data_IF_602458460951
#
_entry.id   IF_602458460951
#
_cell.length_a   1.000
_cell.length_b   1.000
_cell.length_c   1.000
_cell.angle_alpha   90.00
_cell.angle_beta   90.00
_cell.angle_gamma   90.00
#
_symmetry.space_group_name_H-M   'P 1'
#
loop_
_entity.id
_entity.type
_entity.pdbx_description
1 polymer ?
#
# COMPACT_ATOMS: atom_id res chain seq x y z
N UNK A 1 58.79 4.35 -17.71
CA UNK A 1 57.84 4.18 -18.98
C UNK A 1 56.86 3.35 -18.07
N UNK A 2 55.35 3.30 -17.31
CA UNK A 2 54.21 2.21 -17.73
C UNK A 2 54.72 1.35 -16.35
N UNK A 3 54.00 1.49 -14.82
CA UNK A 3 52.70 0.64 -14.51
C UNK A 3 52.05 -0.04 -15.23
N UNK A 4 51.82 -1.18 -14.87
CA UNK A 4 51.10 -2.34 -14.77
C UNK A 4 50.31 -2.26 -13.06
N UNK A 5 49.05 -2.10 -13.25
CA UNK A 5 48.25 -2.27 -12.13
C UNK A 5 47.94 -3.60 -11.28
N UNK A 6 48.36 -3.59 -10.82
CA UNK A 6 47.34 -4.86 -9.52
C UNK A 6 46.17 -4.03 -9.65
N UNK A 7 45.01 -4.32 -9.77
CA UNK A 7 43.86 -4.20 -9.15
C UNK A 7 42.77 -5.31 -9.33
N UNK A 8 42.64 -6.21 -8.33
CA UNK A 8 40.95 -6.80 -8.27
C UNK A 8 41.13 -7.40 -6.97
N UNK A 9 41.01 -6.35 -5.58
CA UNK A 9 40.94 -7.00 -4.75
C UNK A 9 39.62 -5.74 -4.30
N UNK A 10 38.54 -6.03 -4.28
CA UNK A 10 37.45 -5.32 -3.70
C UNK A 10 36.16 -6.40 -4.45
N UNK A 11 36.20 -7.19 -3.19
CA UNK A 11 35.02 -8.28 -2.92
C UNK A 11 33.96 -6.95 -2.15
N UNK A 12 33.38 -6.30 -2.75
CA UNK A 12 32.73 -4.94 -1.96
C UNK A 12 31.65 -5.96 -1.23
N UNK A 13 31.65 -6.24 0.28
CA UNK A 13 30.17 -6.37 0.71
C UNK A 13 29.11 -6.17 0.16
N UNK A 14 28.12 -7.10 -0.74
CA UNK A 14 26.94 -7.12 -0.81
C UNK A 14 26.51 -7.15 0.21
N UNK A 15 25.80 -5.53 1.03
CA UNK A 15 25.49 -5.96 2.16
C UNK A 15 23.91 -5.59 1.20
N UNK A 16 22.91 -6.46 1.39
CA UNK A 16 21.93 -6.78 1.19
C UNK A 16 21.02 -5.69 1.65
N UNK A 17 20.92 -4.67 0.94
CA UNK A 17 19.72 -3.18 1.41
C UNK A 17 18.16 -3.82 1.20
N UNK A 18 17.79 -4.28 2.26
CA UNK A 18 16.65 -4.89 2.43
C UNK A 18 16.00 -2.99 2.28
N UNK A 19 14.63 -3.88 1.10
CA UNK A 19 13.95 -2.80 0.64
C UNK A 19 13.44 -1.68 2.10
N UNK A 20 13.18 -0.85 1.97
CA UNK A 20 12.47 -0.32 3.16
C UNK A 20 10.79 -0.37 3.15
N UNK A 21 9.80 -0.79 4.09
CA UNK A 21 8.51 -1.18 3.63
C UNK A 21 7.92 0.20 3.58
N UNK A 22 6.69 0.12 2.54
CA UNK A 22 6.13 1.17 1.74
C UNK A 22 4.94 1.35 2.39
N UNK A 23 4.53 2.31 3.78
CA UNK A 23 3.44 1.88 3.99
C UNK A 23 2.63 3.88 3.44
N UNK A 24 1.28 3.18 3.18
CA UNK A 24 0.54 4.51 2.81
C UNK A 24 0.11 5.13 3.47
N UNK A 25 0.12 6.77 2.89
CA UNK A 25 -0.21 7.97 3.73
C UNK A 25 -1.72 8.16 3.86
N UNK A 26 -1.95 7.78 5.36
CA UNK A 26 -3.47 8.23 5.91
C UNK A 26 -3.46 6.69 6.57
N UNK A 27 -3.20 5.69 5.92
CA UNK A 27 -3.83 4.28 6.42
C UNK A 27 -4.01 4.01 7.51
N UNK A 28 -4.20 3.51 8.63
CA UNK A 28 -4.24 2.81 9.91
C UNK A 28 -3.50 1.71 9.68
N UNK A 29 -2.92 1.03 10.83
CA UNK A 29 -2.44 0.00 10.72
C UNK A 29 -2.16 -0.44 12.53
N UNK A 30 -2.44 -1.67 12.58
CA UNK A 30 -1.90 -2.78 13.90
C UNK A 30 -0.74 -3.33 14.07
N UNK A 31 -0.15 -2.84 14.96
CA UNK A 31 0.78 -3.59 15.46
C UNK A 31 0.84 -4.81 16.07
N UNK A 32 1.33 -6.31 15.65
CA UNK A 32 0.44 -7.23 16.36
C UNK A 32 2.15 -8.14 16.27
N UNK A 33 2.07 -8.61 17.93
CA UNK A 33 2.82 -9.70 17.91
C UNK A 33 2.90 -11.11 17.78
N UNK A 34 4.11 -11.62 17.18
CA UNK A 34 3.96 -13.14 16.26
C UNK A 34 3.95 -13.88 18.11
N UNK A 35 4.19 -13.70 19.29
CA UNK A 35 4.19 -14.71 20.32
C UNK A 35 2.63 -15.13 20.78
N UNK A 36 1.45 -14.24 19.95
CA UNK A 36 0.23 -13.76 20.52
C UNK A 36 -0.50 -14.33 19.45
N UNK A 37 0.02 -14.08 18.21
CA UNK A 37 -0.78 -14.67 16.77
C UNK A 37 -0.16 -15.78 16.34
N UNK A 38 -0.45 -16.80 16.91
CA UNK A 38 0.04 -18.27 16.23
C UNK A 38 -0.87 -18.88 15.27
N UNK A 39 -2.41 -18.22 15.65
CA UNK A 39 -3.42 -18.86 14.67
C UNK A 39 -3.93 -17.99 14.11
N UNK A 40 -4.96 -16.89 15.12
CA UNK A 40 -5.79 -15.83 14.86
C UNK A 40 -5.30 -14.43 14.87
N UNK A 41 -5.07 -13.53 14.35
CA UNK A 41 -4.68 -12.41 13.54
C UNK A 41 -5.36 -11.28 14.47
N UNK A 42 -5.89 -11.51 15.41
CA UNK A 42 -6.22 -10.99 16.97
C UNK A 42 -5.08 -10.36 17.63
N UNK A 43 -5.30 -9.41 18.26
CA UNK A 43 -4.09 -8.61 19.38
C UNK A 43 -3.21 -7.42 18.88
N UNK A 44 -3.37 -6.40 19.40
CA UNK A 44 -2.47 -4.81 19.07
C UNK A 44 -1.78 -4.61 19.84
N UNK A 45 -0.83 -3.98 20.09
CA UNK A 45 -0.75 -2.40 20.64
C UNK A 45 -1.33 -1.85 20.61
N UNK A 46 -1.47 -1.21 21.92
CA UNK A 46 -2.93 0.08 22.44
C UNK A 46 -2.18 0.82 23.39
N UNK A 47 -2.64 1.77 24.09
CA UNK A 47 -2.82 2.99 25.13
C UNK A 47 -3.34 2.11 26.58
N UNK A 48 -2.34 2.18 27.33
CA UNK A 48 -2.71 1.05 28.38
C UNK A 48 -3.56 1.40 29.26
N UNK A 49 -4.21 3.26 29.56
CA UNK A 49 -5.09 3.67 30.41
C UNK A 49 -7.00 3.16 29.34
N UNK A 50 -6.27 3.57 28.45
CA UNK A 50 -8.02 2.94 27.46
C UNK A 50 -8.13 1.80 27.81
N UNK A 51 -7.52 0.45 28.86
CA UNK A 51 -8.03 -0.60 28.86
C UNK A 51 -7.82 -1.50 29.88
N UNK A 52 -7.71 -0.01 31.22
CA UNK A 52 -7.88 -0.03 33.04
C UNK A 52 -6.07 -0.99 33.26
N UNK A 53 -5.27 -0.57 32.32
CA UNK A 53 -3.95 -1.04 32.66
C UNK A 53 -3.27 0.14 33.33
N UNK A 54 -1.94 -0.02 33.88
CA UNK A 54 -1.38 0.80 34.62
C UNK A 54 -0.21 0.89 33.81
N UNK A 55 0.02 0.46 32.84
CA UNK A 55 1.23 0.13 31.79
C UNK A 55 0.65 1.23 30.55
N UNK A 56 2.30 1.81 30.51
CA UNK A 56 1.46 3.08 29.27
C UNK A 56 1.56 3.31 28.02
N UNK A 57 2.09 1.51 27.76
CA UNK A 57 1.76 0.63 26.29
C UNK A 57 1.65 -0.60 26.75
N UNK A 58 0.11 -1.40 25.99
CA UNK A 58 -0.43 -2.57 26.68
C UNK A 58 -0.51 -3.23 25.41
N UNK A 59 -0.11 -5.12 25.28
CA UNK A 59 -0.52 -5.42 23.67
C UNK A 59 -1.91 -5.94 25.08
N UNK A 60 -2.91 -5.70 23.81
CA UNK A 60 -4.39 -6.54 23.65
C UNK A 60 -4.22 -7.32 23.03
N UNK A 61 -4.37 -9.00 23.62
CA UNK A 61 -4.68 -9.92 22.91
C UNK A 61 -6.03 -10.37 23.11
N UNK A 62 -6.90 -8.98 23.22
CA UNK A 62 -8.53 -9.86 22.86
C UNK A 62 -9.12 -9.49 21.16
N UNK A 63 -9.96 -10.62 20.92
CA UNK A 63 -10.70 -10.86 19.75
C UNK A 63 -11.08 -9.56 18.72
N UNK A 64 -11.00 -8.45 19.47
CA UNK A 64 -11.75 -7.24 18.98
C UNK A 64 -10.65 -5.90 18.57
N UNK A 65 -10.68 -5.34 17.93
CA UNK A 65 -10.11 -3.36 17.49
C UNK A 65 -10.62 -2.20 18.38
N UNK A 66 -10.04 -1.85 19.29
CA UNK A 66 -10.51 -0.27 19.98
C UNK A 66 -9.63 0.50 19.16
N UNK A 67 -10.22 1.95 19.19
CA UNK A 67 -10.11 2.71 18.09
C UNK A 67 -8.57 2.92 18.81
N UNK A 68 -7.69 2.85 19.78
CA UNK A 68 -6.25 2.94 20.33
C UNK A 68 -5.52 1.50 19.23
N UNK A 69 -5.92 0.73 19.08
CA UNK A 69 -5.57 -0.34 18.42
C UNK A 69 -5.16 0.36 16.92
N UNK A 70 -5.15 1.28 16.37
CA UNK A 70 -4.75 1.96 15.32
C UNK A 70 -3.65 2.77 15.06
N UNK A 71 -2.47 2.67 14.28
CA UNK A 71 -1.56 3.53 14.26
C UNK A 71 -1.44 4.39 12.83
N UNK A 72 -0.87 5.54 12.64
CA UNK A 72 -0.06 5.83 11.66
C UNK A 72 1.27 5.92 11.47
N UNK A 73 1.78 5.25 9.84
CA UNK A 73 3.01 4.78 10.13
C UNK A 73 3.33 5.60 9.24
N UNK A 74 4.42 6.82 9.44
CA UNK A 74 4.90 7.30 8.06
C UNK A 74 6.59 7.67 8.34
N UNK A 75 6.74 7.19 7.17
CA UNK A 75 7.96 7.77 6.19
C UNK A 75 8.96 8.74 7.10
N UNK A 76 9.62 9.26 7.68
CA UNK A 76 10.40 10.12 8.27
C UNK A 76 12.16 10.11 8.38
N UNK A 77 12.25 10.65 7.51
CA UNK A 77 14.22 10.64 7.60
C UNK A 77 14.23 9.03 7.19
N UNK A 78 15.10 8.65 7.51
CA UNK A 78 15.90 7.60 7.51
C UNK A 78 15.12 6.27 7.99
N UNK A 79 14.24 6.87 8.97
CA UNK A 79 13.13 5.56 9.64
C UNK A 79 11.70 6.27 9.32
N UNK A 80 10.82 5.56 10.40
CA UNK A 80 9.26 5.93 10.48
C UNK A 80 8.74 6.79 11.98
N UNK A 81 8.29 7.40 11.94
CA UNK A 81 7.09 7.71 12.91
C UNK A 81 5.90 7.11 13.39
N UNK A 82 5.72 6.81 14.27
CA UNK A 82 4.24 6.10 14.48
C UNK A 82 3.46 6.46 15.48
N UNK A 83 2.45 6.61 14.84
CA UNK A 83 1.50 7.99 15.80
C UNK A 83 0.19 7.37 15.99
N UNK A 84 -0.36 7.27 17.61
CA UNK A 84 -1.51 6.60 17.64
C UNK A 84 -2.55 7.43 16.95
N UNK A 85 -3.67 6.40 16.06
CA UNK A 85 -4.38 7.55 15.25
C UNK A 85 -6.26 7.43 16.29
N UNK A 86 -5.85 7.68 17.44
CA UNK A 86 -6.69 7.99 18.42
C UNK A 86 -6.87 8.83 19.17
N UNK A 87 -5.52 8.82 19.95
CA UNK A 87 -4.61 10.03 20.45
C UNK A 87 -4.03 11.30 19.48
N UNK A 88 -3.49 10.86 18.83
CA UNK A 88 -2.33 11.51 17.55
C UNK A 88 -0.87 11.70 18.65
N UNK A 89 -0.73 10.83 19.69
CA UNK A 89 0.67 10.81 20.37
C UNK A 89 2.01 9.72 19.75
N UNK A 90 2.68 10.16 19.44
CA UNK A 90 4.22 9.58 18.86
C UNK A 90 4.49 8.63 19.57
N UNK A 91 4.95 7.15 19.65
CA UNK A 91 5.88 5.90 20.11
C UNK A 91 7.02 6.77 20.02
N UNK A 92 7.60 7.13 21.25
CA UNK A 92 8.97 8.27 21.09
C UNK A 92 9.74 7.03 21.76
N UNK A 93 11.20 6.81 21.87
CA UNK A 93 12.01 6.25 22.81
C UNK A 93 12.47 7.07 23.87
N UNK A 94 13.01 6.61 24.66
CA UNK A 94 12.69 7.29 26.43
C UNK A 94 13.83 6.22 27.13
N UNK A 95 14.90 7.27 28.17
CA UNK A 95 15.70 6.14 28.79
C UNK A 95 14.68 5.87 30.23
N UNK A 96 13.36 5.76 29.83
CA UNK A 96 12.83 5.49 31.32
C UNK A 96 12.23 4.12 31.22
N UNK A 97 12.60 3.20 32.66
CA UNK A 97 12.67 2.02 32.61
C UNK A 97 11.58 1.91 33.91
N UNK A 98 10.72 1.62 34.31
CA UNK A 98 10.05 1.13 35.21
C UNK A 98 9.36 0.12 35.02
N UNK A 99 8.11 0.06 36.29
CA UNK A 99 6.80 -1.27 35.85
C UNK A 99 5.72 -0.55 34.90
N UNK A 100 5.60 0.68 34.87
CA UNK A 100 4.73 1.22 33.97
C UNK A 100 5.41 1.51 32.34
N UNK A 101 6.25 1.79 32.04
CA UNK A 101 7.32 2.17 30.89
C UNK A 101 8.37 1.13 30.81
N UNK A 102 8.68 0.87 29.66
CA UNK A 102 9.61 0.21 29.46
C UNK A 102 10.60 0.65 27.77
N UNK A 103 11.24 1.84 27.90
CA UNK A 103 12.24 2.38 26.27
C UNK A 103 11.30 2.76 25.53
N UNK A 104 9.78 2.82 25.83
CA UNK A 104 9.27 3.44 24.68
C UNK A 104 7.72 4.33 25.54
N UNK A 105 7.32 5.46 25.04
CA UNK A 105 6.61 6.68 26.12
C UNK A 105 6.23 6.83 24.80
N UNK A 106 4.78 7.99 25.33
CA UNK A 106 3.73 8.60 23.96
C UNK A 106 4.07 10.23 23.74
N UNK A 107 4.29 10.80 22.94
CA UNK A 107 4.85 12.59 22.70
C UNK A 107 3.89 12.88 22.01
N UNK A 108 3.11 13.99 22.43
CA UNK A 108 2.25 14.91 21.52
C UNK A 108 3.06 15.72 20.24
N UNK A 109 4.38 15.41 20.26
CA UNK A 109 5.15 15.86 19.17
C UNK A 109 6.52 15.05 18.49
N UNK A 110 6.46 14.66 17.35
CA UNK A 110 7.89 13.64 17.39
C UNK A 110 9.40 14.87 18.08
N UNK A 111 9.75 13.63 18.52
CA UNK A 111 11.08 14.09 19.08
C UNK A 111 12.37 13.53 18.09
N UNK A 112 12.93 13.88 17.10
CA UNK A 112 14.35 14.02 16.71
C UNK A 112 14.35 12.61 16.18
N UNK A 113 15.29 12.05 16.57
CA UNK A 113 15.51 10.31 16.14
C UNK A 113 14.73 9.73 17.25
N UNK A 114 14.51 10.13 18.01
CA UNK A 114 13.80 9.04 19.55
C UNK A 114 12.47 8.92 19.08
N UNK A 115 12.02 9.27 18.12
CA UNK A 115 10.54 9.00 17.42
C UNK A 115 10.68 8.63 16.20
N UNK A 116 11.79 7.94 15.88
CA UNK A 116 12.17 7.25 14.70
C UNK A 116 12.24 5.67 14.57
N UNK A 117 11.49 5.46 14.15
CA UNK A 117 11.66 3.67 14.50
C UNK A 117 12.01 3.17 13.03
N UNK A 118 13.28 1.78 13.21
CA UNK A 118 13.89 0.91 11.98
C UNK A 118 12.94 0.27 11.83
N UNK A 119 12.45 -0.82 10.72
CA UNK A 119 12.00 -2.12 10.37
C UNK A 119 12.87 -3.02 9.86
N UNK A 120 13.21 -4.53 10.21
CA UNK A 120 13.72 -5.17 10.09
C UNK A 120 13.02 -6.41 10.03
N UNK A 121 12.62 -6.57 8.26
CA UNK A 121 11.91 -7.41 7.83
C UNK A 121 12.08 -8.72 7.82
N UNK A 122 11.72 -10.21 8.05
CA UNK A 122 11.99 -11.36 7.63
C UNK A 122 11.51 -11.59 6.28
N UNK A 123 11.78 -13.10 5.79
CA UNK A 123 10.97 -13.50 4.50
C UNK A 123 9.85 -13.90 4.60
N UNK A 124 9.47 -14.18 6.30
CA UNK A 124 7.64 -14.41 6.50
C UNK A 124 6.71 -13.28 7.03
N UNK A 125 7.24 -12.06 6.15
CA UNK A 125 7.06 -10.74 6.85
C UNK A 125 6.69 -10.57 8.17
N UNK A 126 7.54 -10.66 9.40
CA UNK A 126 7.90 -10.21 10.68
C UNK A 126 8.62 -9.02 10.67
N UNK A 127 8.51 -8.14 11.41
CA UNK A 127 9.66 -7.07 11.16
C UNK A 127 9.75 -7.08 13.01
N UNK A 128 11.05 -7.21 13.30
CA UNK A 128 11.91 -6.24 14.56
C UNK A 128 11.84 -5.12 14.38
N UNK A 129 11.29 -3.86 15.06
CA UNK A 129 11.42 -2.87 14.92
C UNK A 129 12.32 -2.19 15.98
N UNK A 130 13.31 -1.43 15.66
CA UNK A 130 14.33 -0.83 16.05
C UNK A 130 14.53 0.39 16.23
N UNK A 131 14.84 1.13 17.79
CA UNK A 131 14.50 2.57 17.59
C UNK A 131 15.98 3.30 16.88
N UNK A 132 15.95 4.30 16.12
CA UNK A 132 17.12 4.95 15.22
C UNK A 132 17.57 5.43 16.54
N UNK A 133 17.22 6.04 17.28
CA UNK A 133 18.34 6.45 18.38
C UNK A 133 19.58 5.91 18.62
N UNK A 134 19.20 4.56 18.77
CA UNK A 134 20.56 3.66 19.49
C UNK A 134 21.10 2.88 18.31
N UNK A 135 20.72 2.86 17.23
CA UNK A 135 21.76 2.35 16.01
C UNK A 135 21.23 0.71 15.58
N UNK A 136 21.82 0.84 14.39
CA UNK A 136 20.84 -0.64 13.79
C UNK A 136 21.57 -2.18 14.67
N UNK A 137 21.03 -2.87 14.74
CA UNK A 137 21.54 -4.22 15.38
C UNK A 137 21.72 -4.61 16.44
N UNK A 138 21.89 -3.72 17.17
CA UNK A 138 22.05 -4.48 18.79
C UNK A 138 21.55 -3.24 19.55
N UNK A 139 20.35 -2.11 19.38
CA UNK A 139 19.88 -1.47 19.90
C UNK A 139 18.76 -1.41 20.24
N UNK A 140 17.63 -0.58 21.27
CA UNK A 140 16.72 -1.35 21.60
C UNK A 140 15.67 -1.76 20.61
N UNK A 141 14.89 -2.61 20.93
CA UNK A 141 13.80 -3.29 19.74
C UNK A 141 12.90 -3.16 20.23
N UNK A 142 11.37 -2.97 19.94
CA UNK A 142 9.86 -3.80 20.22
C UNK A 142 9.77 -4.84 21.19
N UNK A 143 9.06 -5.58 21.76
CA UNK A 143 9.03 -6.57 22.90
C UNK A 143 7.50 -6.38 23.56
N UNK A 144 6.95 -7.21 23.64
CA UNK A 144 5.97 -7.40 24.79
C UNK A 144 6.33 -8.18 25.97
N UNK A 145 6.06 -8.08 27.11
CA UNK A 145 6.55 -9.09 28.36
C UNK A 145 5.64 -10.16 28.13
N UNK A 146 6.33 -11.16 28.11
CA UNK A 146 5.52 -12.42 28.16
C UNK A 146 5.52 -13.20 30.16
N UNK A 147 5.45 -12.13 31.14
CA UNK A 147 5.39 -11.93 32.41
C UNK A 147 3.67 -12.01 32.96
N UNK A 148 2.76 -12.26 31.93
CA UNK A 148 1.37 -12.01 32.36
C UNK A 148 1.03 -10.22 32.26
N UNK A 149 1.96 -9.50 32.31
CA UNK A 149 1.86 -8.02 32.13
C UNK A 149 1.46 -7.73 30.98
N UNK A 150 1.49 -7.99 29.68
CA UNK A 150 1.79 -8.04 28.43
C UNK A 150 1.86 -6.50 27.92
N UNK A 151 3.17 -6.06 29.08
CA UNK A 151 3.52 -4.76 28.63
C UNK A 151 4.43 -4.16 27.15
N UNK A 152 3.82 -3.91 26.74
CA UNK A 152 4.70 -3.60 25.56
C UNK A 152 5.84 -2.08 25.60
N UNK A 153 6.68 -2.35 25.30
CA UNK A 153 8.18 -1.51 25.57
C UNK A 153 9.20 -1.81 23.98
N UNK A 154 10.74 -1.35 24.65
CA UNK A 154 11.85 -1.80 23.87
C UNK A 154 12.44 -2.27 24.74
N UNK A 155 13.84 -3.23 24.60
CA UNK A 155 14.84 -3.60 24.96
C UNK A 155 16.12 -4.37 24.27
N UNK A 156 17.23 -4.35 24.74
CA UNK A 156 17.91 -4.47 24.47
C UNK A 156 17.84 -6.39 23.84
N UNK A 157 17.86 -6.71 22.20
CA UNK A 157 18.18 -7.79 22.03
C UNK A 157 19.52 -8.62 21.37
N UNK A 158 19.80 -9.34 21.07
CA UNK A 158 21.09 -9.78 20.16
C UNK A 158 20.61 -10.52 18.86
N UNK A 159 19.17 -11.39 18.94
CA UNK A 159 18.36 -11.72 18.32
C UNK A 159 16.69 -11.66 18.40
N UNK A 160 16.18 -11.50 17.69
CA UNK A 160 14.62 -11.56 17.47
C UNK A 160 14.17 -13.03 17.92
N UNK A 161 13.20 -12.93 19.76
CA UNK A 161 12.39 -13.96 19.80
C UNK A 161 10.87 -13.41 19.61
N UNK A 162 10.13 -14.64 19.34
CA UNK A 162 9.09 -14.68 18.88
C UNK A 162 7.81 -13.35 19.75
N UNK A 163 8.42 -12.60 20.76
CA UNK A 163 7.67 -11.39 21.25
C UNK A 163 7.91 -10.11 21.02
N UNK A 164 9.38 -10.21 20.04
CA UNK A 164 9.89 -9.12 19.78
C UNK A 164 9.49 -8.69 17.99
N UNK A 165 8.71 -9.93 17.44
CA UNK A 165 8.41 -10.31 16.12
C UNK A 165 7.14 -9.79 15.81
N UNK A 166 6.82 -8.82 14.56
CA UNK A 166 5.54 -7.89 14.63
C UNK A 166 5.42 -8.35 13.30
N UNK A 167 3.71 -8.42 12.95
CA UNK A 167 2.90 -8.23 11.68
C UNK A 167 2.47 -6.86 11.79
N UNK A 168 2.25 -6.32 10.74
CA UNK A 168 1.30 -5.14 10.30
C UNK A 168 0.41 -5.12 9.81
N UNK A 169 -1.02 -4.80 10.22
CA UNK A 169 -1.91 -4.85 9.64
C UNK A 169 -2.58 -3.98 8.95
N UNK A 170 -2.96 -3.98 8.07
CA UNK A 170 -4.00 -2.61 7.63
C UNK A 170 -5.44 -2.84 8.32
N UNK A 171 -6.42 -1.99 7.94
CA UNK A 171 -7.70 -1.92 8.53
C UNK A 171 -8.69 -3.19 8.06
N UNK A 172 -7.64 -3.45 6.78
CA UNK A 172 -8.71 -4.75 5.92
C UNK A 172 -8.60 -6.11 6.70
N UNK A 173 -7.38 -6.49 7.88
CA UNK A 173 -6.46 -7.63 8.11
C UNK A 173 -5.06 -7.94 7.01
N UNK A 174 -4.93 -6.75 5.91
CA UNK A 174 -3.76 -7.90 4.68
C UNK A 174 -2.46 -7.11 5.96
N UNK A 175 -1.38 -8.26 6.04
CA UNK A 175 -0.15 -8.12 6.51
C UNK A 175 0.52 -7.50 5.40
N UNK A 176 0.95 -6.29 5.70
CA UNK A 176 1.31 -5.15 4.61
C UNK A 176 3.29 -5.22 4.12
N UNK A 177 3.72 -5.87 5.11
CA UNK A 177 5.12 -6.42 4.78
C UNK A 177 5.96 -7.79 4.74
N UNK A 178 4.71 -8.73 3.48
CA UNK A 178 5.00 -9.75 2.95
C UNK A 178 5.61 -9.48 2.11
N UNK A 179 4.82 -8.52 1.27
CA UNK A 179 5.30 -7.72 -0.57
C UNK A 179 6.51 -7.27 -0.01
N UNK A 180 7.16 -7.06 0.96
CA UNK A 180 8.37 -6.07 1.30
C UNK A 180 9.63 -7.30 1.49
N UNK A 181 9.60 -8.42 1.53
CA UNK A 181 10.49 -9.29 1.68
C UNK A 181 11.20 -10.16 0.54
N UNK A 182 12.06 -9.21 -0.19
CA UNK A 182 13.35 -9.87 -1.15
C UNK A 182 12.51 -10.56 -2.06
N UNK A 183 12.17 -9.83 -3.06
CA UNK A 183 12.91 -9.86 -4.39
C UNK A 183 12.96 -8.48 -5.35
N UNK A 184 14.42 -7.84 -5.24
CA UNK A 184 14.51 -6.91 -6.48
C UNK A 184 14.54 -8.20 -7.43
N UNK A 185 14.29 -7.85 -8.64
CA UNK A 185 13.86 -8.96 -9.98
C UNK A 185 12.61 -8.45 -10.68
N UNK A 186 12.99 -7.30 -11.31
CA UNK A 186 12.68 -7.20 -13.03
C UNK A 186 12.96 -8.18 -13.48
N UNK A 187 12.30 -9.81 -13.95
CA UNK A 187 12.66 -10.40 -15.01
C UNK A 187 11.48 -10.37 -15.54
N UNK A 188 10.76 -9.61 -16.56
CA UNK A 188 9.79 -9.85 -17.63
C UNK A 188 10.36 -11.60 -17.99
N UNK A 189 9.47 -12.02 -18.77
CA UNK A 189 9.15 -13.41 -18.85
C UNK A 189 8.89 -14.27 -18.96
N UNK A 190 6.49 -13.78 -18.35
CA UNK A 190 5.50 -14.52 -18.36
C UNK A 190 5.29 -15.19 -19.73
N UNK A 191 6.04 -16.40 -19.95
CA UNK A 191 5.49 -17.82 -20.77
C UNK A 191 5.05 -18.77 -20.51
N UNK A 192 3.67 -18.70 -20.39
CA UNK A 192 2.63 -19.66 -20.80
C UNK A 192 2.49 -20.83 -19.44
N UNK A 193 1.11 -20.32 -18.48
CA UNK A 193 0.55 -21.29 -18.09
C UNK A 193 -1.30 -21.02 -17.60
N UNK A 194 -1.78 -21.10 -18.70
CA UNK A 194 -3.25 -20.55 -18.06
C UNK A 194 -3.48 -22.27 -17.64
N UNK A 195 -4.13 -22.07 -15.81
CA UNK A 195 -5.41 -22.60 -15.70
C UNK A 195 -6.44 -21.56 -14.46
N UNK A 196 -7.02 -21.64 -15.16
CA UNK A 196 -8.66 -20.44 -14.63
C UNK A 196 -8.79 -20.62 -13.53
N UNK A 197 -8.76 -19.70 -12.42
CA UNK A 197 -9.62 -19.40 -11.15
C UNK A 197 -10.53 -18.26 -11.68
N UNK A 198 -11.51 -17.49 -12.10
CA UNK A 198 -12.18 -16.86 -12.41
C UNK A 198 -12.68 -16.01 -11.40
N UNK A 199 -11.75 -14.98 -10.64
CA UNK A 199 -11.57 -14.52 -9.89
C UNK A 199 -12.95 -13.65 -8.71
N UNK A 200 -13.95 -14.16 -8.00
CA UNK A 200 -15.35 -13.70 -7.93
C UNK A 200 -14.99 -12.45 -7.32
N UNK A 201 -14.27 -11.79 -7.48
CA UNK A 201 -14.45 -10.07 -6.91
C UNK A 201 -16.04 -9.71 -6.52
N UNK A 202 -16.61 -9.92 -5.29
CA UNK A 202 -17.56 -8.99 -5.18
C UNK A 202 -17.73 -7.68 -4.79
N UNK A 203 -18.13 -6.87 -5.46
CA UNK A 203 -17.70 -5.30 -5.88
C UNK A 203 -18.96 -4.45 -5.19
N UNK A 204 -19.73 -5.49 -4.80
CA UNK A 204 -20.89 -4.84 -3.84
C UNK A 204 -20.52 -4.71 -1.82
N UNK A 205 -19.37 -5.37 -2.04
CA UNK A 205 -19.05 -5.33 -0.34
C UNK A 205 -18.10 -3.79 0.08
N UNK A 206 -17.23 -3.67 -1.10
CA UNK A 206 -16.88 -1.85 -0.27
C UNK A 206 -17.07 -1.28 -1.18
N UNK A 207 -16.66 0.00 -1.36
CA UNK A 207 -16.90 1.52 -2.41
C UNK A 207 -15.65 1.61 -2.93
N UNK A 208 -14.53 0.77 -2.82
CA UNK A 208 -12.92 0.96 -3.19
C UNK A 208 -12.26 -1.05 -2.90
N UNK A 209 -11.52 -0.76 -3.68
CA UNK A 209 -10.51 -1.76 -3.37
C UNK A 209 -9.49 -2.53 -4.44
N UNK A 210 -8.98 -3.15 -4.27
CA UNK A 210 -8.26 -4.18 -5.69
C UNK A 210 -8.81 -5.00 -5.99
N UNK A 211 -9.01 -5.19 -7.10
CA UNK A 211 -8.91 -6.77 -7.54
C UNK A 211 -8.61 -7.84 -7.48
N UNK A 212 -8.45 -8.95 -7.39
CA UNK A 212 -7.97 -10.27 -7.78
C UNK A 212 -6.50 -10.26 -8.44
N UNK A 213 -6.66 -9.68 -9.40
CA UNK A 213 -5.59 -9.13 -10.22
C UNK A 213 -4.46 -8.23 -10.49
N UNK A 214 -4.88 -7.30 -8.72
CA UNK A 214 -3.66 -6.27 -8.29
C UNK A 214 -4.28 -4.86 -8.73
N UNK A 215 -5.77 -5.05 -9.22
CA UNK A 215 -6.05 -3.33 -9.97
C UNK A 215 -6.80 -2.69 -9.25
N UNK A 216 -6.29 -1.50 -8.79
CA UNK A 216 -7.37 -0.49 -8.10
C UNK A 216 -8.94 -0.76 -9.08
N UNK A 217 -9.91 -0.67 -8.21
CA UNK A 217 -11.46 -0.10 -8.52
C UNK A 217 -12.00 0.28 -7.52
N UNK A 218 -13.38 1.48 -7.60
CA UNK A 218 -13.97 2.24 -6.95
C UNK A 218 -15.43 2.52 -7.19
N UNK A 219 -16.11 2.99 -6.21
CA UNK A 219 -17.47 3.63 -6.25
C UNK A 219 -17.74 5.09 -5.56
N UNK A 220 -16.32 5.68 -4.96
CA UNK A 220 -16.52 6.88 -3.80
C UNK A 220 -17.41 7.92 -4.77
N UNK A 221 -17.66 8.16 -6.05
CA UNK A 221 -17.96 9.31 -6.55
C UNK A 221 -16.95 10.10 -7.04
N UNK A 222 -15.81 9.73 -7.06
CA UNK A 222 -14.61 9.94 -7.04
C UNK A 222 -14.84 11.85 -7.83
N UNK A 223 -13.95 12.73 -7.48
CA UNK A 223 -13.01 13.56 -7.97
C UNK A 223 -12.32 13.93 -9.06
N UNK A 224 -11.31 12.68 -8.52
CA UNK A 224 -9.79 12.44 -9.35
C UNK A 224 -9.91 11.06 -9.31
N UNK A 225 -9.04 10.66 -9.51
CA UNK A 225 -8.40 9.10 -9.49
C UNK A 225 -7.62 9.03 -8.16
N UNK A 226 -7.23 7.88 -7.90
CA UNK A 226 -6.79 7.34 -6.43
C UNK A 226 -5.42 8.27 -6.81
N UNK A 227 -4.75 7.43 -7.98
CA UNK A 227 -3.07 7.80 -7.94
C UNK A 227 -3.01 8.30 -9.50
N UNK A 228 -2.27 9.21 -9.61
CA UNK A 228 -1.89 9.66 -11.25
C UNK A 228 -0.12 9.02 -11.19
N UNK A 229 -0.20 8.61 -12.78
CA UNK A 229 0.51 7.66 -13.28
C UNK A 229 1.81 9.36 -13.16
N UNK A 230 2.86 9.40 -13.01
CA UNK A 230 3.39 10.61 -13.07
C UNK A 230 5.00 9.84 -14.18
N UNK A 231 4.95 8.51 -14.57
CA UNK A 231 5.81 7.92 -14.81
C UNK A 231 4.80 6.88 -16.13
N UNK A 232 4.82 7.62 -17.45
CA UNK A 232 4.26 6.55 -18.58
C UNK A 232 4.79 5.40 -19.18
N UNK A 233 6.16 5.12 -18.75
CA UNK A 233 7.14 4.24 -18.37
C UNK A 233 6.90 2.92 -18.07
N UNK A 234 6.65 3.43 -16.68
CA UNK A 234 5.61 2.70 -15.36
C UNK A 234 4.71 3.10 -14.66
N UNK A 235 3.18 2.79 -15.42
CA UNK A 235 2.51 3.46 -15.40
C UNK A 235 1.27 2.55 -13.85
N UNK A 236 0.69 3.64 -13.22
CA UNK A 236 -0.29 2.89 -12.46
C UNK A 236 -1.45 2.56 -13.18
N UNK A 237 -1.92 1.27 -12.91
CA UNK A 237 -2.70 0.71 -13.61
C UNK A 237 -4.26 0.72 -12.76
N UNK A 238 -5.14 0.88 -13.39
CA UNK A 238 -6.55 0.57 -13.19
C UNK A 238 -7.56 -0.37 -14.16
N UNK A 239 -8.08 -1.15 -13.52
CA UNK A 239 -9.57 -1.52 -14.23
C UNK A 239 -10.74 -0.76 -13.97
N UNK A 240 -11.54 -0.54 -14.69
CA UNK A 240 -12.81 0.35 -14.77
C UNK A 240 -13.73 -0.74 -15.11
N UNK A 241 -14.79 -1.28 -13.93
CA UNK A 241 -15.89 -1.74 -14.06
C UNK A 241 -17.30 -0.75 -14.02
N UNK A 242 -18.47 -1.48 -14.92
CA UNK A 242 -19.53 -0.90 -14.99
C UNK A 242 -20.50 -1.17 -13.95
N UNK A 243 -20.36 -0.86 -12.64
CA UNK A 243 -21.30 -1.51 -11.38
C UNK A 243 -23.14 -1.43 -12.20
N UNK A 244 -23.28 -1.00 -13.18
CA UNK A 244 -24.81 -1.46 -13.57
C UNK A 244 -24.98 -2.62 -14.25
N UNK A 245 -24.11 -3.39 -14.65
CA UNK A 245 -23.82 -4.53 -15.79
C UNK A 245 -22.99 -5.49 -14.96
N UNK A 246 -21.91 -5.10 -14.24
CA UNK A 246 -20.94 -6.12 -13.34
C UNK A 246 -20.00 -6.42 -14.39
N UNK A 247 -20.13 -5.86 -15.73
CA UNK A 247 -18.79 -6.08 -16.66
C UNK A 247 -17.62 -4.87 -15.99
N UNK A 248 -16.49 -5.49 -17.49
CA UNK A 248 -15.51 -4.60 -17.28
C UNK A 248 -15.39 -3.50 -18.53
N UNK A 249 -14.48 -2.92 -18.68
CA UNK A 249 -14.38 -1.83 -19.62
C UNK A 249 -13.15 -2.54 -20.45
N UNK A 250 -13.55 -2.74 -21.64
CA UNK A 250 -12.05 -3.28 -22.41
C UNK A 250 -12.55 -2.75 -24.00
N UNK A 251 -11.62 -2.72 -24.71
CA UNK A 251 -11.13 -2.23 -26.10
C UNK A 251 -11.70 -3.36 -27.10
N UNK A 252 -12.59 -2.79 -27.55
CA UNK A 252 -13.23 -3.49 -28.91
C UNK A 252 -13.64 -3.10 -30.48
N UNK A 253 -14.35 -3.55 -31.26
CA UNK A 253 -14.67 -2.91 -32.25
C UNK A 253 -15.77 -2.39 -32.21
N UNK A 254 -16.42 -1.20 -32.69
CA UNK A 254 -18.14 -0.92 -32.76
C UNK A 254 -18.30 -1.51 -33.68
N UNK A 255 -19.64 -2.13 -33.58
CA UNK A 255 -20.57 -2.63 -34.70
C UNK A 255 -20.73 -1.76 -35.74
N UNK A 256 -20.49 -0.31 -35.61
CA UNK A 256 -21.58 1.19 -36.34
C UNK A 256 -20.11 1.52 -37.03
N UNK A 257 -18.86 1.46 -36.80
CA UNK A 257 -17.86 2.55 -37.63
C UNK A 257 -16.98 1.75 -37.95
N UNK A 258 -16.64 0.51 -37.68
CA UNK A 258 -15.61 -0.84 -37.69
C UNK A 258 -14.35 0.11 -37.16
N UNK A 259 -14.06 0.76 -36.42
CA UNK A 259 -13.08 1.51 -35.37
C UNK A 259 -12.95 0.57 -34.02
N UNK A 260 -11.83 1.13 -33.40
CA UNK A 260 -11.65 0.59 -31.75
C UNK A 260 -12.40 1.67 -30.85
N UNK A 261 -13.18 0.87 -30.44
CA UNK A 261 -14.15 1.41 -29.25
C UNK A 261 -14.02 0.94 -27.46
N UNK A 262 -14.01 1.99 -26.76
CA UNK A 262 -14.56 1.28 -25.42
C UNK A 262 -15.87 0.45 -25.63
N UNK A 263 -15.52 -1.18 -25.21
CA UNK A 263 -16.71 -1.56 -25.04
C UNK A 263 -16.88 -2.14 -23.31
N UNK A 264 -17.98 -2.97 -23.27
CA UNK A 264 -17.81 -3.91 -22.09
C UNK A 264 -17.44 -5.42 -22.46
N UNK A 265 -16.88 -5.91 -21.55
CA UNK A 265 -15.95 -7.19 -21.56
C UNK A 265 -16.95 -7.71 -19.95
N UNK A 266 -17.38 -8.92 -20.60
CA UNK A 266 -17.47 -9.97 -19.97
C UNK A 266 -16.43 -10.40 -18.60
N UNK A 267 -15.75 -11.14 -19.10
CA UNK A 267 -14.04 -11.49 -18.14
C UNK A 267 -13.09 -11.17 -17.91
N UNK A 268 -12.95 -11.09 -16.36
CA UNK A 268 -11.77 -10.01 -16.08
C UNK A 268 -10.48 -10.55 -17.32
N UNK A 269 -10.08 -11.37 -17.62
CA UNK A 269 -8.62 -11.47 -18.75
C UNK A 269 -9.17 -10.68 -19.57
N UNK A 270 -10.25 -10.56 -20.36
CA UNK A 270 -10.21 -9.35 -21.25
C UNK A 270 -10.31 -7.85 -20.93
N UNK A 271 -10.51 -7.25 -20.08
CA UNK A 271 -10.40 -5.81 -19.59
C UNK A 271 -9.53 -5.23 -20.23
N UNK A 272 -9.28 -4.27 -20.07
CA UNK A 272 -8.28 -3.13 -20.52
C UNK A 272 -7.55 -2.57 -19.25
N UNK A 273 -6.64 -2.64 -19.16
CA UNK A 273 -6.11 -1.57 -18.10
C UNK A 273 -5.64 -0.82 -18.68
N UNK A 274 -5.86 0.54 -17.91
CA UNK A 274 -5.70 2.22 -17.93
C UNK A 274 -4.80 2.54 -16.99
N UNK A 275 -3.81 4.00 -17.37
CA UNK A 275 -3.92 4.76 -16.25
C UNK A 275 -4.07 6.03 -17.01
N UNK A 276 -3.71 6.68 -15.66
CA UNK A 276 -4.44 8.46 -15.69
C UNK A 276 -3.39 9.18 -15.19
N UNK A 277 -3.13 10.44 -16.11
CA UNK A 277 -2.16 11.47 -16.11
C UNK A 277 -2.83 12.81 -15.89
N UNK A 278 -2.40 13.43 -15.24
CA UNK A 278 -2.73 14.84 -14.46
C UNK A 278 -2.07 15.81 -15.69
N UNK A 279 -3.15 16.68 -16.39
CA UNK A 279 -2.92 17.73 -17.08
C UNK A 279 -3.82 18.92 -17.08
N UNK A 280 -3.33 19.82 -17.08
CA UNK A 280 -3.70 21.17 -16.51
C UNK A 280 -5.04 20.85 -15.03
N UNK A 281 -5.72 21.14 -15.45
CA UNK A 281 -7.23 20.84 -14.43
C UNK A 281 -8.11 19.62 -14.35
N UNK A 282 -7.54 19.21 -15.21
CA UNK A 282 -8.19 17.89 -15.91
C UNK A 282 -7.33 16.32 -15.92
N UNK A 283 -7.75 15.29 -16.18
CA UNK A 283 -7.02 14.14 -16.60
C UNK A 283 -7.29 13.48 -18.19
N UNK A 284 -6.01 13.17 -18.63
CA UNK A 284 -5.68 12.28 -19.82
C UNK A 284 -5.79 10.75 -19.26
N UNK A 285 -6.97 10.11 -20.22
CA UNK A 285 -6.88 8.90 -19.59
C UNK A 285 -6.27 7.79 -21.16
N UNK A 286 -5.04 6.66 -20.75
CA UNK A 286 -4.61 6.14 -21.98
C UNK A 286 -4.70 4.87 -21.22
N UNK A 287 -4.80 3.63 -22.14
CA UNK A 287 -4.63 2.44 -22.04
C UNK A 287 -2.86 1.53 -21.39
N UNK A 288 -2.78 0.85 -20.95
CA UNK A 288 -1.45 0.36 -20.59
C UNK A 288 -0.38 0.68 -21.59
N UNK A 289 -0.91 0.10 -22.94
CA UNK A 289 -0.15 -0.03 -24.09
C UNK A 289 0.13 1.69 -24.99
N UNK A 290 -0.58 2.67 -23.74
CA UNK A 290 -0.54 3.91 -24.28
C UNK A 290 -1.02 4.26 -25.21
N UNK A 291 -2.29 4.05 -25.92
CA UNK A 291 -3.30 4.71 -26.79
C UNK A 291 -3.78 5.79 -25.79
N UNK A 292 -4.49 6.94 -25.95
CA UNK A 292 -5.41 7.39 -25.04
C UNK A 292 -7.15 7.80 -25.43
N UNK A 293 -7.59 7.41 -24.30
CA UNK A 293 -9.02 7.79 -24.62
C UNK A 293 -9.86 9.09 -25.15
N UNK A 294 -10.12 9.11 -26.31
CA UNK A 294 -10.31 10.11 -27.10
C UNK A 294 -12.01 10.03 -27.12
N UNK A 295 -13.09 11.17 -27.12
CA UNK A 295 -14.06 11.05 -27.62
C UNK A 295 -14.49 12.07 -28.71
N UNK A 296 -15.19 11.82 -29.50
CA UNK A 296 -15.94 12.38 -30.02
C UNK A 296 -17.21 12.71 -30.69
N UNK A 297 -17.38 14.05 -29.89
CA UNK A 297 -19.75 14.19 -29.74
C UNK A 297 -19.57 15.06 -30.53
N UNK A 298 -20.01 14.97 -32.06
CA UNK A 298 -20.73 16.32 -32.61
C UNK A 298 -21.95 16.74 -32.24
N UNK A 299 -21.89 18.21 -32.22
CA UNK A 299 -23.11 19.10 -31.87
C UNK A 299 -24.22 17.63 -31.70
N UNK A 300 -25.42 18.02 -31.02
CA UNK A 300 -26.46 16.55 -31.01
C UNK A 300 -27.25 16.77 -31.81
N UNK A 301 -27.29 16.46 -33.38
CA UNK A 301 -27.78 15.30 -34.38
C UNK A 301 -28.28 13.91 -33.13
N UNK A 302 -29.21 13.76 -33.34
CA UNK A 302 -29.70 12.29 -33.01
C UNK A 302 -30.03 11.22 -33.84
N UNK A 303 -29.63 11.71 -34.94
CA UNK A 303 -29.76 10.90 -35.95
C UNK A 303 -28.97 9.53 -36.40
N UNK A 304 -29.67 8.47 -36.45
CA UNK A 304 -29.38 6.76 -36.68
C UNK A 304 -28.39 7.42 -37.49
N UNK A 305 -28.11 8.31 -38.30
CA UNK A 305 -26.79 8.86 -39.34
C UNK A 305 -25.41 8.92 -38.75
N UNK A 306 -25.37 9.53 -37.28
CA UNK A 306 -24.18 9.63 -36.85
C UNK A 306 -23.80 8.63 -36.00
N UNK A 307 -22.92 7.63 -36.39
CA UNK A 307 -22.62 6.11 -36.55
C UNK A 307 -21.34 6.08 -35.67
N UNK A 308 -20.64 6.71 -34.84
CA UNK A 308 -19.45 7.28 -34.04
C UNK A 308 -19.62 6.70 -32.92
N UNK A 309 -18.44 6.18 -32.05
CA UNK A 309 -18.56 5.20 -30.60
C UNK A 309 -18.09 6.43 -30.23
N UNK A 310 -18.99 6.59 -28.78
CA UNK A 310 -18.94 7.68 -27.96
C UNK A 310 -17.59 7.69 -27.31
N UNK A 311 -16.82 6.71 -27.28
CA UNK A 311 -15.61 6.41 -26.84
C UNK A 311 -14.35 5.67 -27.64
N UNK A 312 -13.48 6.23 -27.88
CA UNK A 312 -12.31 5.18 -28.54
C UNK A 312 -11.10 5.34 -28.18
N UNK A 313 -10.19 4.17 -28.60
CA UNK A 313 -8.59 4.45 -28.21
C UNK A 313 -7.99 4.76 -29.20
N UNK A 314 -7.15 5.60 -29.56
CA UNK A 314 -6.37 6.40 -30.54
C UNK A 314 -4.95 6.26 -30.15
N UNK A 315 -4.11 6.03 -30.97
CA UNK A 315 -2.44 6.29 -31.03
C UNK A 315 -2.20 7.52 -31.11
N UNK A 316 -0.99 8.14 -30.34
CA UNK A 316 -0.07 8.86 -30.74
C UNK A 316 -0.39 10.12 -29.09
N UNK A 317 -0.31 11.44 -29.44
CA UNK A 317 -0.08 12.56 -28.30
C UNK A 317 -1.63 13.42 -28.68
N UNK A 318 -2.44 13.16 -27.18
CA UNK A 318 -3.78 13.48 -26.79
C UNK A 318 -3.63 15.26 -27.11
N UNK A 319 -4.14 15.99 -28.06
CA UNK A 319 -4.12 17.63 -28.23
C UNK A 319 -6.14 17.72 -27.58
N UNK A 320 -5.94 17.76 -26.18
CA UNK A 320 -6.85 17.59 -25.59
C UNK A 320 -7.44 16.53 -24.87
N UNK A 321 -8.59 15.95 -24.80
CA UNK A 321 -9.45 15.21 -24.29
C UNK A 321 -9.39 15.21 -22.56
N UNK A 322 -9.20 16.38 -21.88
CA UNK A 322 -9.10 16.38 -21.01
C UNK A 322 -10.48 16.05 -20.26
N UNK A 323 -10.77 14.80 -19.14
CA UNK A 323 -11.92 14.03 -18.62
C UNK A 323 -11.62 15.40 -16.94
N UNK A 324 -13.01 15.44 -16.60
CA UNK A 324 -13.68 15.74 -15.26
C UNK A 324 -13.60 14.35 -14.90
N UNK A 325 -13.33 14.20 -13.09
CA UNK A 325 -13.67 13.11 -12.42
C UNK A 325 -15.17 13.83 -12.06
N UNK A 326 -16.32 13.24 -11.90
CA UNK A 326 -17.45 13.34 -10.67
C UNK A 326 -18.93 13.23 -11.22
N UNK A 327 -19.69 13.89 -10.40
CA UNK A 327 -21.41 13.01 -10.63
C UNK A 327 -21.82 14.69 -10.66
N UNK A 328 -21.92 14.93 -12.25
CA UNK A 328 -23.58 16.43 -11.63
C UNK A 328 -24.67 15.84 -11.51
N UNK A 329 -25.02 16.34 -9.92
CA UNK A 329 -26.24 16.26 -9.33
C UNK A 329 -26.90 17.73 -10.29
N UNK A 330 -27.73 16.77 -11.24
CA UNK A 330 -29.17 17.78 -11.78
C UNK A 330 -30.46 16.82 -10.55
#
# INVERSE_FOLDING_TARGET
MKKFLLFFLSLLAIGTAQAAPNFKANTKYRISCKKFNSSNSYGSVVIGSNHSKLVELYYDSGNSYSDDSWWYINKSGNGYVIVNAKSGQYLTFTTTKNYRTKYVTLTNAASGNESLWIFDINEDGYAGIASASEGNGSGYHFNVRIDGTNLFGAYRANYYDENELFKIYDEQGNNVLLDNSGSGGETGGGSGGETGSEGTDDFNATTYGKTSYGEYWERTQLKQPIVYTTSVADPVLYSIANLRTGRYVGVGTSMNTNTTCLTEVYSASDRTQFYFVQSGTGVQIFTKDGQYVSTNYPTPDNSVSDKRAGLSVVNGTPNGNLWGFGWTTN
#
